data_IF_992916538375
#
_entry.id   IF_992916538375
#
_cell.length_a   1.000
_cell.length_b   1.000
_cell.length_c   1.000
_cell.angle_alpha   90.00
_cell.angle_beta   90.00
_cell.angle_gamma   90.00
#
_symmetry.space_group_name_H-M   'P 1'
#
loop_
_entity.id
_entity.type
_entity.pdbx_description
1 polymer ?
#
# COMPACT_ATOMS: atom_id res chain seq x y z
N UNK A 1 -4.62 -0.55 -15.56
CA UNK A 1 -4.96 -1.35 -14.60
C UNK A 1 -5.96 -2.70 -15.61
N UNK A 2 -5.62 -3.71 -15.25
CA UNK A 2 -6.47 -4.72 -15.44
C UNK A 2 -7.02 -6.24 -14.80
N UNK A 3 -7.69 -6.05 -14.15
CA UNK A 3 -7.93 -7.31 -12.73
C UNK A 3 -9.07 -8.05 -13.01
N UNK A 4 -9.21 -9.03 -12.24
CA UNK A 4 -9.94 -10.40 -12.26
C UNK A 4 -10.16 -11.00 -10.86
N UNK A 5 -11.16 -11.68 -10.88
CA UNK A 5 -11.74 -11.69 -9.50
C UNK A 5 -11.92 -13.07 -9.39
N UNK A 6 -11.38 -14.31 -8.75
CA UNK A 6 -11.01 -15.52 -8.56
C UNK A 6 -11.15 -15.77 -7.10
N UNK A 7 -12.46 -16.98 -6.57
CA UNK A 7 -12.58 -17.12 -5.47
C UNK A 7 -12.72 -15.67 -4.45
N UNK A 8 -13.46 -14.67 -4.47
CA UNK A 8 -13.46 -13.69 -4.27
C UNK A 8 -12.24 -12.40 -3.65
N UNK A 9 -10.84 -13.70 -4.29
CA UNK A 9 -9.92 -12.35 -3.96
C UNK A 9 -9.74 -11.60 -5.64
N UNK A 10 -9.15 -10.32 -5.64
CA UNK A 10 -8.74 -9.59 -6.70
C UNK A 10 -7.25 -10.17 -7.04
N UNK A 11 -6.59 -9.77 -8.11
CA UNK A 11 -5.82 -10.06 -8.62
C UNK A 11 -5.98 -9.06 -9.59
N UNK A 12 -5.19 -8.09 -10.13
CA UNK A 12 -4.39 -6.78 -10.29
C UNK A 12 -3.26 -6.72 -10.99
N UNK A 13 -3.38 -6.80 -12.21
CA UNK A 13 -2.08 -6.27 -13.04
C UNK A 13 -1.92 -4.90 -13.24
N UNK A 14 -1.20 -4.36 -13.13
CA UNK A 14 -0.96 -2.62 -13.02
C UNK A 14 0.20 -2.40 -14.14
N UNK A 15 -0.01 -1.63 -15.04
CA UNK A 15 0.19 -0.81 -16.24
C UNK A 15 1.12 0.06 -16.14
N UNK A 16 2.69 0.22 -16.80
CA UNK A 16 3.39 1.45 -16.48
C UNK A 16 2.77 2.81 -16.40
N UNK A 17 2.58 3.57 -15.60
CA UNK A 17 2.39 4.43 -15.59
C UNK A 17 1.43 4.48 -14.30
N UNK A 18 0.79 3.57 -13.94
CA UNK A 18 -0.16 3.12 -12.79
C UNK A 18 0.35 3.75 -11.72
N UNK A 19 -0.24 4.02 -10.71
CA UNK A 19 -0.27 4.28 -8.88
C UNK A 19 -0.25 2.92 -8.18
N UNK A 20 0.10 2.48 -7.71
CA UNK A 20 0.12 1.24 -6.85
C UNK A 20 -1.27 1.86 -5.76
N UNK A 21 -0.82 2.24 -5.03
CA UNK A 21 -1.68 2.98 -4.29
C UNK A 21 -2.85 3.49 -4.34
N UNK A 22 -2.97 4.33 -5.35
CA UNK A 22 -4.22 4.79 -6.07
C UNK A 22 -4.59 3.24 -6.88
N UNK A 23 -4.37 2.31 -7.36
CA UNK A 23 -5.17 1.28 -8.19
C UNK A 23 -5.73 0.31 -7.32
N UNK A 24 -4.95 0.24 -6.03
CA UNK A 24 -5.57 -0.84 -4.65
C UNK A 24 -7.27 0.00 -4.43
N UNK A 25 -6.73 1.30 -4.29
CA UNK A 25 -7.97 1.97 -4.01
C UNK A 25 -8.87 2.17 -4.74
N UNK A 26 -8.75 2.01 -6.27
CA UNK A 26 -9.91 2.53 -6.85
C UNK A 26 -10.23 1.16 -7.48
N UNK A 27 -9.69 -0.18 -7.28
CA UNK A 27 -10.45 -1.73 -6.91
C UNK A 27 -11.10 -1.72 -5.85
N UNK A 28 -10.91 -1.10 -4.67
CA UNK A 28 -11.75 -1.23 -3.67
C UNK A 28 -13.20 -0.99 -4.15
N UNK A 29 -13.23 0.82 -4.22
CA UNK A 29 -14.12 1.42 -4.42
C UNK A 29 -14.76 0.77 -5.67
N UNK A 30 -14.61 0.05 -6.59
CA UNK A 30 -14.91 -0.17 -7.89
C UNK A 30 -15.79 -1.67 -7.71
N UNK A 31 -15.58 -2.38 -6.52
CA UNK A 31 -15.76 -3.37 -5.81
C UNK A 31 -16.78 -3.54 -4.79
N UNK A 32 -16.83 -2.12 -4.05
CA UNK A 32 -17.40 -1.96 -2.96
C UNK A 32 -17.03 -2.67 -1.92
N UNK A 33 -15.53 -2.77 -1.89
CA UNK A 33 -14.82 -3.26 -0.69
C UNK A 33 -14.17 -2.40 0.24
N UNK A 34 -14.94 -2.15 1.49
CA UNK A 34 -14.47 -1.81 2.73
C UNK A 34 -13.53 -1.84 3.46
N UNK A 35 -12.92 -3.13 3.53
CA UNK A 35 -11.90 -3.52 4.08
C UNK A 35 -11.45 -4.95 3.53
N UNK A 36 -9.97 -4.38 3.61
CA UNK A 36 -8.84 -5.64 2.56
C UNK A 36 -7.57 -5.86 3.04
N UNK A 37 -7.01 -6.86 2.93
CA UNK A 37 -5.38 -7.32 2.94
C UNK A 37 -4.66 -6.92 1.43
N UNK A 38 -3.53 -6.64 1.13
CA UNK A 38 -3.07 -6.84 0.09
C UNK A 38 -1.39 -7.43 0.19
N UNK A 39 -1.03 -7.31 -1.03
CA UNK A 39 0.43 -8.17 -0.91
C UNK A 39 0.40 -7.98 -2.64
N UNK A 40 2.08 -7.63 -2.80
CA UNK A 40 2.19 -8.27 -4.34
C UNK A 40 3.75 -7.77 -4.68
N UNK A 41 4.04 -7.66 -5.99
CA UNK A 41 5.53 -7.35 -6.39
C UNK A 41 5.27 -6.49 -7.92
N UNK A 42 6.45 -6.23 -8.26
CA UNK A 42 7.11 -5.47 -9.41
C UNK A 42 7.77 -4.30 -9.93
N UNK A 43 7.62 -3.59 -10.92
CA UNK A 43 9.01 -2.99 -11.19
C UNK A 43 8.10 -1.59 -11.53
N UNK A 44 9.41 -0.49 -10.82
CA UNK A 44 8.41 1.04 -10.48
C UNK A 44 9.77 1.82 -10.81
N UNK A 45 9.42 3.08 -11.42
CA UNK A 45 10.74 4.05 -11.66
C UNK A 45 10.19 5.28 -10.90
N UNK A 46 9.08 5.22 -9.81
CA UNK A 46 9.27 6.03 -8.44
C UNK A 46 8.58 5.65 -7.26
N UNK A 47 9.26 6.40 -6.01
CA UNK A 47 8.72 5.56 -5.14
C UNK A 47 8.24 6.74 -4.14
N UNK A 48 7.70 7.00 -3.17
CA UNK A 48 7.91 7.63 -1.83
C UNK A 48 7.50 6.84 -0.60
N UNK A 49 8.80 6.68 0.06
CA UNK A 49 9.19 5.97 1.26
C UNK A 49 9.31 6.59 2.55
N UNK A 50 8.12 6.74 3.44
CA UNK A 50 8.26 7.07 4.94
C UNK A 50 8.46 6.22 5.73
N UNK A 51 9.32 7.15 7.08
CA UNK A 51 9.99 5.90 8.33
C UNK A 51 9.41 7.67 9.43
N UNK A 52 8.38 6.68 10.68
CA UNK A 52 8.33 7.27 11.91
C UNK A 52 9.35 7.53 12.88
N UNK A 53 9.47 8.82 12.90
CA UNK A 53 9.99 9.50 14.25
C UNK A 53 9.34 9.30 15.22
N UNK A 54 9.57 8.38 16.23
CA UNK A 54 9.25 7.99 17.73
C UNK A 54 9.57 9.59 18.60
N UNK A 55 10.35 10.15 18.70
CA UNK A 55 10.81 11.51 19.32
C UNK A 55 9.81 12.67 18.79
N UNK A 56 9.82 13.01 17.46
CA UNK A 56 8.82 13.96 16.70
C UNK A 56 7.98 13.56 16.74
N UNK A 57 7.00 12.70 16.38
CA UNK A 57 6.07 11.86 16.39
C UNK A 57 5.50 12.66 14.98
N UNK A 58 6.77 12.44 13.68
CA UNK A 58 6.33 12.46 12.60
C UNK A 58 6.94 11.82 11.37
N UNK A 59 6.69 11.93 10.52
CA UNK A 59 7.40 11.28 8.97
C UNK A 59 8.44 11.88 8.27
N UNK A 60 9.05 11.31 8.32
CA UNK A 60 10.43 11.56 7.47
C UNK A 60 10.24 10.99 5.91
N UNK A 61 10.35 11.64 5.16
CA UNK A 61 9.84 10.87 3.78
C UNK A 61 11.48 10.96 2.82
N UNK A 62 11.14 9.91 1.90
CA UNK A 62 12.64 9.71 1.09
C UNK A 62 12.19 9.32 -0.18
N UNK A 63 12.22 10.14 -1.51
CA UNK A 63 12.43 9.49 -2.92
C UNK A 63 13.22 9.25 -3.69
N UNK A 64 12.25 7.82 -3.86
CA UNK A 64 13.56 6.98 -4.81
C UNK A 64 13.02 7.24 -6.01
N UNK A 65 14.24 7.27 -6.89
CA UNK A 65 14.20 6.96 -8.60
C UNK A 65 14.69 6.16 -9.36
N UNK A 66 14.59 5.99 -10.67
CA UNK A 66 15.09 5.06 -11.10
C UNK A 66 14.35 3.77 -11.64
N UNK A 67 15.35 2.09 -12.07
CA UNK A 67 14.77 1.39 -11.96
C UNK A 67 14.57 0.78 -10.39
N UNK A 68 13.58 0.01 -9.80
CA UNK A 68 13.42 0.09 -8.18
C UNK A 68 12.43 -1.50 -8.80
N UNK A 69 13.12 -2.56 -8.05
CA UNK A 69 12.37 -3.26 -8.08
C UNK A 69 11.47 -3.68 -6.62
N UNK A 70 10.16 -3.39 -6.79
CA UNK A 70 9.16 -3.62 -5.73
C UNK A 70 9.48 -4.96 -5.19
N UNK A 71 10.10 -5.33 -4.50
CA UNK A 71 10.54 -7.22 -3.53
C UNK A 71 9.29 -7.10 -2.78
N UNK A 72 9.11 -6.34 -2.32
CA UNK A 72 7.84 -6.76 -1.76
C UNK A 72 6.75 -5.59 -0.96
N UNK A 73 5.90 -5.66 -1.03
CA UNK A 73 4.16 -4.88 -0.88
C UNK A 73 3.50 -5.95 0.12
N UNK A 74 3.04 -4.78 1.19
CA UNK A 74 2.14 -5.52 1.82
C UNK A 74 1.54 -4.41 2.36
N UNK A 75 -0.13 -4.60 2.54
CA UNK A 75 -0.80 -3.98 3.01
C UNK A 75 -2.25 -4.08 3.74
N UNK A 76 -3.03 -2.78 3.76
CA UNK A 76 -4.08 -3.06 4.15
C UNK A 76 -5.07 -2.14 3.65
N UNK A 77 -6.46 -1.73 2.99
CA UNK A 77 -7.40 -1.15 3.22
C UNK A 77 -8.41 -0.96 4.36
N UNK A 78 -8.39 0.44 4.72
CA UNK A 78 -10.20 -0.03 6.23
C UNK A 78 -11.00 1.12 5.16
N UNK A 79 -12.34 1.76 5.86
CA UNK A 79 -12.84 2.59 5.99
C UNK A 79 -12.22 4.00 6.70
N UNK A 80 -12.09 5.08 6.47
CA UNK A 80 -12.00 6.44 7.08
C UNK A 80 -12.29 7.26 7.82
N UNK A 81 -13.84 6.57 7.97
CA UNK A 81 -15.17 6.91 9.13
C UNK A 81 -15.82 7.74 7.91
N UNK A 82 -15.51 8.31 7.26
CA UNK A 82 -16.71 9.41 6.65
C UNK A 82 -16.36 8.63 4.70
N UNK A 83 -17.28 7.68 4.78
CA UNK A 83 -17.40 7.03 3.86
C UNK A 83 -16.44 6.75 2.55
N UNK A 84 -14.86 6.96 3.02
CA UNK A 84 -14.16 6.77 1.78
C UNK A 84 -13.28 6.01 2.66
N UNK A 85 -11.96 5.48 1.61
CA UNK A 85 -10.74 4.23 2.06
C UNK A 85 -9.71 4.80 2.42
N UNK A 86 -8.74 4.62 3.25
CA UNK A 86 -7.78 4.77 3.78
C UNK A 86 -6.88 3.43 3.53
N UNK A 87 -5.58 3.50 3.42
CA UNK A 87 -4.60 2.80 3.35
C UNK A 87 -3.34 2.63 4.35
N UNK A 88 -2.48 1.80 4.86
CA UNK A 88 -1.81 1.26 4.93
C UNK A 88 -0.43 0.35 4.72
N UNK A 89 0.15 1.01 4.06
CA UNK A 89 1.15 -0.06 3.20
C UNK A 89 2.32 0.00 3.86
N UNK A 90 3.51 -1.16 3.47
CA UNK A 90 4.75 -1.12 3.86
C UNK A 90 5.18 -1.48 2.69
N UNK A 91 6.29 -1.20 2.05
CA UNK A 91 7.07 -1.75 0.53
C UNK A 91 8.48 -1.55 0.61
N UNK A 92 9.39 -2.89 0.21
CA UNK A 92 10.37 -2.97 -0.02
C UNK A 92 11.20 -2.40 -1.38
N UNK A 93 12.12 -2.05 -1.84
CA UNK A 93 12.33 -1.41 -2.84
C UNK A 93 13.74 -2.23 -2.48
N UNK A 94 14.39 -3.07 -3.88
CA UNK A 94 15.94 -3.27 -4.62
C UNK A 94 16.20 -2.40 -5.67
N UNK A 95 17.67 -2.08 -6.09
CA UNK A 95 17.73 -1.21 -6.56
C UNK A 95 19.52 -1.03 -6.70
N UNK A 96 20.09 -0.42 -8.13
CA UNK A 96 21.26 -0.32 -8.20
C UNK A 96 21.49 0.85 -7.94
N UNK A 97 22.71 1.03 -7.08
CA UNK A 97 23.32 3.16 -6.83
C UNK A 97 24.40 2.59 -7.12
N UNK A 98 25.17 3.70 -7.77
CA UNK A 98 26.81 3.68 -7.95
C UNK A 98 27.20 2.05 -8.04
N UNK A 99 26.69 1.40 -8.55
CA UNK A 99 27.04 -0.24 -9.14
C UNK A 99 27.19 -1.09 -7.97
N UNK A 100 26.04 -1.07 -6.69
CA UNK A 100 25.98 -1.43 -5.51
C UNK A 100 24.35 -1.78 -5.71
N UNK A 101 24.43 -3.26 -5.16
CA UNK A 101 22.64 -3.83 -4.98
C UNK A 101 22.46 -2.48 -3.44
N UNK A 102 21.20 -2.05 -3.12
CA UNK A 102 21.00 -1.30 -2.30
C UNK A 102 18.98 -1.52 -2.23
N UNK A 103 19.53 -1.49 -1.06
CA UNK A 103 17.75 -1.61 -0.54
C UNK A 103 16.97 -0.44 0.48
N UNK A 104 15.97 0.00 0.01
CA UNK A 104 14.98 0.86 1.12
C UNK A 104 13.60 0.34 0.93
N UNK A 105 13.26 0.98 2.11
CA UNK A 105 11.65 0.37 2.71
C UNK A 105 10.96 0.76 3.79
N UNK A 106 9.84 1.49 4.06
CA UNK A 106 8.97 1.81 4.73
C UNK A 106 7.38 1.95 4.52
N UNK A 107 7.07 2.62 5.42
CA UNK A 107 5.62 3.47 4.66
C UNK A 107 5.63 3.93 3.38
N UNK A 108 4.87 3.31 2.66
CA UNK A 108 4.88 3.34 1.27
C UNK A 108 3.57 4.98 1.37
N UNK A 109 4.25 5.86 0.43
CA UNK A 109 2.99 7.29 -0.01
C UNK A 109 2.23 6.57 -1.09
N UNK A 110 3.27 6.77 -2.09
CA UNK A 110 2.83 6.22 -3.45
C UNK A 110 4.01 5.38 -4.22
N UNK A 111 4.00 4.70 -5.20
CA UNK A 111 4.48 3.79 -6.00
C UNK A 111 3.85 4.53 -7.83
N UNK A 112 5.09 4.48 -8.47
CA UNK A 112 4.58 4.57 -10.15
C UNK A 112 5.13 3.09 -10.43
N UNK A 113 4.30 2.57 -11.79
CA UNK A 113 4.46 1.97 -12.01
C UNK A 113 5.34 1.72 -13.34
N UNK A 114 6.93 1.30 -13.78
CA UNK A 114 7.64 1.20 -14.72
C UNK A 114 7.42 -0.18 -15.79
N UNK A 115 7.26 -1.06 -15.17
CA UNK A 115 7.09 -2.24 -16.28
C UNK A 115 6.19 -2.74 -15.84
N UNK A 116 5.64 -3.36 -14.98
CA UNK A 116 4.03 -4.37 -14.68
C UNK A 116 4.77 -4.25 -12.80
N UNK A 117 3.22 -3.93 -12.37
CA UNK A 117 3.04 -4.94 -10.89
C UNK A 117 1.83 -5.88 -10.84
N UNK A 118 1.89 -6.70 -9.80
CA UNK A 118 0.72 -7.54 -9.57
C UNK A 118 0.67 -8.15 -8.48
N UNK A 119 -0.43 -7.56 -8.15
CA UNK A 119 -0.92 -7.06 -6.59
C UNK A 119 -2.60 -8.31 -5.99
N UNK A 120 -2.20 -9.08 -5.45
CA UNK A 120 -3.70 -9.69 -4.84
C UNK A 120 -3.90 -9.24 -3.83
N UNK A 121 -5.31 -8.56 -3.92
CA UNK A 121 -6.13 -7.87 -2.63
C UNK A 121 -7.33 -8.88 -2.65
N UNK A 122 -7.59 -8.99 -0.86
CA UNK A 122 -8.13 -10.18 -0.40
C UNK A 122 -9.18 -9.18 0.83
N UNK A 123 -10.72 -9.00 0.41
CA UNK A 123 -11.38 -8.60 0.72
C UNK A 123 -11.52 -9.46 2.29
N UNK A 124 -12.00 -8.34 3.80
CA UNK A 124 -12.35 -8.64 4.59
C UNK A 124 -13.51 -9.35 4.89
N UNK A 125 -13.89 -10.67 5.05
CA UNK A 125 -15.54 -11.45 4.64
C UNK A 125 -15.60 -11.43 6.19
N UNK A 126 -17.25 -10.79 6.14
CA UNK A 126 -17.97 -11.50 7.76
C UNK A 126 -17.98 -9.79 8.65
N UNK A 127 -17.20 -8.74 8.31
CA UNK A 127 -16.75 -7.58 8.97
C UNK A 127 -16.54 -6.10 8.48
N UNK A 128 -16.23 -5.27 9.19
CA UNK A 128 -15.54 -4.58 8.54
C UNK A 128 -14.58 -3.73 9.58
N UNK A 129 -13.48 -3.30 9.08
CA UNK A 129 -12.26 -3.04 9.89
C UNK A 129 -12.16 -1.35 9.51
N UNK A 130 -12.20 -0.95 10.71
CA UNK A 130 -12.07 0.29 10.88
C UNK A 130 -10.54 1.08 11.97
N UNK A 131 -10.31 2.32 10.93
CA UNK A 131 -9.46 2.93 12.40
C UNK A 131 -9.60 3.51 13.43
N UNK A 132 -8.77 3.48 14.39
CA UNK A 132 -8.87 5.07 15.66
C UNK A 132 -7.75 5.49 15.68
N UNK A 133 -7.39 6.70 16.43
CA UNK A 133 -5.78 7.30 16.32
C UNK A 133 -5.43 6.79 18.14
N UNK A 134 -4.73 6.13 17.60
CA UNK A 134 -3.79 5.63 18.75
C UNK A 134 -3.47 7.06 20.03
N UNK A 135 -3.56 7.19 21.29
CA UNK A 135 -3.86 8.44 21.97
C UNK A 135 -2.02 8.60 22.36
N UNK A 136 -1.35 7.61 22.05
CA UNK A 136 0.40 6.99 22.78
C UNK A 136 1.13 8.02 21.37
N UNK A 137 0.96 7.78 20.57
CA UNK A 137 1.64 8.00 19.05
C UNK A 137 1.05 8.41 17.99
N UNK A 138 -0.60 8.98 18.49
CA UNK A 138 -0.97 10.07 17.36
C UNK A 138 -1.34 8.99 15.84
N UNK A 139 -0.94 7.76 15.65
CA UNK A 139 -0.75 6.93 14.37
C UNK A 139 -2.21 6.53 14.06
N UNK A 140 -2.74 6.62 13.34
CA UNK A 140 -4.00 5.10 13.18
C UNK A 140 -3.79 3.83 13.13
N UNK A 141 -4.19 3.19 13.80
CA UNK A 141 -4.69 1.57 14.20
C UNK A 141 -5.91 1.14 14.07
N UNK A 142 -5.66 -0.35 14.03
CA UNK A 142 -7.35 -1.42 13.59
C UNK A 142 -8.16 -0.49 15.04
N UNK A 143 -9.36 -0.56 14.38
CA UNK A 143 -10.29 -0.81 15.57
C UNK A 143 -11.67 -1.75 15.09
N UNK A 144 -11.69 -2.51 16.28
CA UNK A 144 -12.14 -3.64 15.89
C UNK A 144 -13.71 -3.35 16.32
N UNK A 145 -13.71 -2.28 16.83
CA UNK A 145 -15.47 -1.74 17.91
C UNK A 145 -15.09 -2.41 19.55
N UNK A 146 -16.36 -2.09 19.70
CA UNK A 146 -16.81 -2.97 21.01
C UNK A 146 -17.06 -4.35 20.36
N UNK A 147 -16.83 -5.46 21.19
CA UNK A 147 -17.08 -6.77 21.61
C UNK A 147 -18.54 -7.19 22.02
#
# INVERSE_FOLDING_TARGET
>A
MEYRICNGIGYLRLDRGDGVIASVLEFCRREGIRSATFSGLGGCDLAEVKTFDPETKTYGSRTLSGMLELASLWGNVTGDGNCGLAQHTHAVFAYVENGKHETAGGHLGEARVLITAEIEVRPVVGGVISRKTDPAWGTKVWDFGDR
#
